data_IF_214300613177
#
_entry.id   IF_214300613177
#
_cell.length_a   1.000
_cell.length_b   1.000
_cell.length_c   1.000
_cell.angle_alpha   90.00
_cell.angle_beta   90.00
_cell.angle_gamma   90.00
#
_symmetry.space_group_name_H-M   'P 1'
#
loop_
_entity.id
_entity.type
_entity.pdbx_description
1 polymer ?
#
# COMPACT_ATOMS: atom_id res chain seq x y z
N UNK A 1 20.92 -0.84 -7.64
CA UNK A 1 19.28 -0.19 -7.59
C UNK A 1 19.42 0.22 -7.88
N UNK A 2 19.21 2.20 -8.02
CA UNK A 2 18.72 3.57 -8.43
C UNK A 2 19.10 3.01 -9.99
N UNK A 3 20.09 2.38 -10.78
CA UNK A 3 20.09 2.28 -12.17
C UNK A 3 18.90 1.59 -12.80
N UNK A 4 18.29 0.50 -12.29
CA UNK A 4 17.02 -0.48 -12.43
C UNK A 4 15.83 0.56 -12.91
N UNK A 5 16.15 1.30 -11.57
CA UNK A 5 14.71 1.69 -10.71
C UNK A 5 14.91 3.30 -12.28
N UNK A 6 15.97 3.55 -12.65
CA UNK A 6 15.74 4.85 -13.65
C UNK A 6 15.72 4.19 -15.27
N UNK A 7 15.66 2.85 -15.29
CA UNK A 7 15.45 2.13 -16.68
C UNK A 7 13.84 1.67 -16.58
N UNK A 8 13.36 1.69 -15.68
CA UNK A 8 11.96 1.30 -15.67
C UNK A 8 10.58 2.48 -16.35
N UNK A 9 10.29 2.48 -17.16
CA UNK A 9 8.87 3.18 -17.75
C UNK A 9 8.09 3.77 -16.74
N UNK A 10 7.83 4.68 -16.46
CA UNK A 10 6.82 5.75 -15.49
C UNK A 10 5.53 5.10 -15.66
N UNK A 11 5.00 4.57 -16.99
CA UNK A 11 3.65 4.20 -17.31
C UNK A 11 3.63 2.78 -16.52
N UNK A 12 4.72 1.55 -16.70
CA UNK A 12 4.76 0.68 -15.91
C UNK A 12 4.81 0.78 -14.08
N UNK A 13 5.34 1.51 -13.92
CA UNK A 13 5.65 2.24 -12.95
C UNK A 13 4.30 2.55 -12.32
N UNK A 14 2.97 3.40 -12.76
CA UNK A 14 1.78 4.13 -12.95
C UNK A 14 0.94 2.81 -12.41
N UNK A 15 1.00 1.78 -13.54
CA UNK A 15 0.20 0.78 -14.12
C UNK A 15 0.63 -0.11 -12.60
N UNK A 16 2.14 -0.18 -12.36
CA UNK A 16 2.29 -0.90 -11.08
C UNK A 16 1.01 -0.93 -9.82
N UNK A 17 1.37 0.45 -9.38
CA UNK A 17 0.52 0.87 -8.52
C UNK A 17 -0.68 1.35 -7.97
N UNK A 18 -1.54 1.12 -9.67
CA UNK A 18 -2.61 0.89 -9.74
C UNK A 18 -3.04 -0.17 -9.09
N UNK A 19 -2.58 -1.08 -9.87
CA UNK A 19 -2.93 -2.49 -9.34
C UNK A 19 -2.51 -2.97 -8.24
N UNK A 20 -1.71 -2.53 -7.44
CA UNK A 20 -0.99 -2.79 -6.31
C UNK A 20 -2.55 -1.90 -5.07
N UNK A 21 -2.68 -0.77 -5.72
CA UNK A 21 -3.79 -0.52 -4.94
C UNK A 21 -5.16 -0.94 -4.76
N UNK A 22 -5.43 -1.63 -5.88
CA UNK A 22 -6.69 -2.57 -6.88
C UNK A 22 -6.90 -4.13 -5.77
N UNK A 23 -5.64 -4.67 -5.52
CA UNK A 23 -5.29 -5.49 -5.02
C UNK A 23 -5.26 -5.37 -3.22
N UNK A 24 -4.92 -4.18 -2.84
CA UNK A 24 -4.73 -3.96 -1.48
C UNK A 24 -6.76 -3.64 -1.06
N UNK A 25 -7.00 -2.83 -2.17
CA UNK A 25 -8.39 -2.69 -1.37
C UNK A 25 -9.07 -4.01 -1.36
N UNK A 26 -9.21 -4.76 -2.51
CA UNK A 26 -10.26 -6.20 -2.38
C UNK A 26 -9.42 -7.06 -1.17
N UNK A 27 -7.99 -6.73 -0.96
CA UNK A 27 -7.46 -8.27 0.75
C UNK A 27 -7.91 -7.32 1.53
N UNK A 28 -8.22 -5.91 1.97
CA UNK A 28 -8.58 -5.28 2.91
C UNK A 28 -9.98 -5.67 3.65
N UNK A 29 -11.11 -5.64 2.02
CA UNK A 29 -12.15 -5.48 2.13
C UNK A 29 -12.49 -7.18 2.41
N UNK A 30 -12.20 -8.19 1.86
CA UNK A 30 -11.85 -9.73 2.49
C UNK A 30 -11.64 -9.96 4.11
N UNK A 31 -10.58 -9.11 4.33
CA UNK A 31 -10.08 -8.98 5.65
C UNK A 31 -11.16 -8.69 6.67
N UNK A 32 -12.17 -7.31 6.17
CA UNK A 32 -12.74 -6.96 7.00
C UNK A 32 -13.96 -8.00 7.32
N UNK A 33 -14.37 -8.46 6.03
CA UNK A 33 -15.47 -9.23 5.96
C UNK A 33 -14.98 -10.59 6.78
N UNK A 34 -14.35 -11.16 6.88
CA UNK A 34 -13.60 -12.67 7.19
C UNK A 34 -13.12 -12.41 8.79
N UNK A 35 -12.54 -11.34 8.75
CA UNK A 35 -12.53 -11.00 10.89
C UNK A 35 -13.26 -10.43 11.75
N UNK A 36 -14.42 -9.77 10.73
CA UNK A 36 -15.58 -8.94 11.64
C UNK A 36 -16.14 -10.59 12.27
N UNK A 37 -17.65 -10.45 11.88
CA UNK A 37 -18.38 -11.12 11.61
C UNK A 37 -18.24 -12.91 11.91
N UNK A 38 -17.18 -13.18 11.01
CA UNK A 38 -17.01 -14.74 11.01
C UNK A 38 -15.91 -15.32 11.74
N UNK A 39 -15.00 -14.51 12.34
CA UNK A 39 -13.82 -14.36 13.20
C UNK A 39 -13.17 -15.38 13.12
N UNK A 40 -12.69 -16.03 11.71
CA UNK A 40 -12.15 -16.85 10.37
C UNK A 40 -10.74 -16.54 10.47
N UNK A 41 -9.93 -15.29 10.87
CA UNK A 41 -8.66 -14.69 10.82
C UNK A 41 -8.86 -13.97 11.51
N UNK A 42 -7.32 -14.28 12.77
CA UNK A 42 -7.30 -13.69 13.88
C UNK A 42 -6.54 -12.07 13.10
N UNK A 43 -6.75 -11.08 14.89
CA UNK A 43 -6.37 -10.00 13.87
C UNK A 43 -4.45 -9.87 14.17
N UNK A 44 -3.52 -10.57 14.11
CA UNK A 44 -2.18 -10.94 13.96
C UNK A 44 -2.01 -11.28 12.63
N UNK A 45 -2.88 -11.83 12.09
CA UNK A 45 -2.95 -12.77 10.74
C UNK A 45 -3.28 -11.71 9.76
N UNK A 46 -4.61 -10.88 10.17
CA UNK A 46 -4.76 -9.73 9.11
C UNK A 46 -4.09 -9.04 8.86
N UNK A 47 -3.38 -8.34 10.16
CA UNK A 47 -2.36 -7.54 10.05
C UNK A 47 -1.37 -8.03 9.27
N UNK A 48 -0.31 -8.96 9.21
CA UNK A 48 0.60 -9.60 8.52
C UNK A 48 0.29 -9.56 7.27
N UNK A 49 -0.68 -9.98 6.66
CA UNK A 49 -1.50 -10.33 5.16
C UNK A 49 -1.57 -8.89 4.96
N UNK A 50 -2.19 -7.57 5.55
CA UNK A 50 -2.17 -6.44 5.22
C UNK A 50 -0.33 -5.53 4.79
N UNK A 51 0.57 -5.94 5.42
CA UNK A 51 1.37 -5.72 5.78
C UNK A 51 1.98 -6.77 4.29
N UNK A 52 1.91 -7.55 4.30
CA UNK A 52 2.21 -8.36 3.01
C UNK A 52 2.26 -7.65 1.71
N UNK A 53 0.93 -7.29 1.76
CA UNK A 53 -0.15 -6.62 0.66
C UNK A 53 0.46 -5.45 0.09
N UNK A 54 0.78 -4.27 1.12
CA UNK A 54 0.94 -3.03 1.45
C UNK A 54 2.32 -2.92 1.00
N UNK A 55 3.42 -3.90 0.73
CA UNK A 55 4.80 -3.24 1.29
C UNK A 55 4.75 -3.22 -0.33
N UNK A 56 4.85 -3.72 -1.24
CA UNK A 56 5.12 -3.90 -2.85
C UNK A 56 4.54 -2.50 -3.17
N UNK A 57 3.42 -1.81 -2.48
CA UNK A 57 3.12 -0.57 -3.02
C UNK A 57 3.96 0.30 -2.81
N UNK A 58 4.56 0.17 -1.27
CA UNK A 58 5.23 1.42 -0.86
C UNK A 58 6.54 1.00 -1.63
N UNK A 59 7.33 0.33 -1.75
CA UNK A 59 8.50 -0.10 -2.64
C UNK A 59 7.78 0.63 -4.47
N UNK A 60 7.12 0.39 -4.29
CA UNK A 60 6.76 1.21 -5.82
C UNK A 60 6.58 2.98 -6.00
N UNK A 61 5.78 3.71 -4.87
CA UNK A 61 5.74 4.42 -4.90
C UNK A 61 6.93 5.38 -4.15
N UNK A 62 7.62 4.73 -3.12
CA UNK A 62 9.37 4.99 -3.37
C UNK A 62 10.12 5.25 -4.53
N UNK A 63 9.90 3.86 -5.45
CA UNK A 63 10.67 4.42 -6.84
C UNK A 63 10.27 5.06 -7.89
N UNK A 64 8.92 5.42 -7.20
CA UNK A 64 8.30 7.27 -8.26
C UNK A 64 9.40 8.04 -7.50
N UNK A 65 8.94 8.23 -6.37
CA UNK A 65 9.53 9.22 -5.76
C UNK A 65 11.12 9.37 -6.15
N UNK A 66 11.59 8.79 -5.99
CA UNK A 66 13.41 8.65 -6.48
C UNK A 66 13.65 9.12 -7.89
N UNK A 67 12.52 8.83 -9.29
CA UNK A 67 12.52 9.27 -10.29
C UNK A 67 12.09 10.70 -10.41
N UNK A 68 10.58 11.05 -9.52
CA UNK A 68 10.17 12.42 -9.69
C UNK A 68 10.74 13.77 -9.59
N UNK A 69 10.82 14.56 -10.22
CA UNK A 69 11.04 16.16 -10.66
C UNK A 69 10.47 16.65 -9.09
N UNK A 70 11.02 17.68 -8.91
CA UNK A 70 10.73 18.00 -7.32
C UNK A 70 8.94 18.48 -7.37
N UNK A 71 8.75 19.01 -7.73
CA UNK A 71 7.26 19.48 -8.07
C UNK A 71 5.89 17.26 -7.66
N UNK A 72 6.58 16.94 -8.48
CA UNK A 72 5.75 15.14 -8.32
C UNK A 72 6.28 15.17 -7.10
N UNK A 73 7.42 14.84 -6.78
CA UNK A 73 7.71 14.64 -4.91
C UNK A 73 7.07 14.87 -4.28
N UNK A 74 6.43 16.25 -4.39
CA UNK A 74 5.22 17.07 -3.35
C UNK A 74 3.83 15.94 -3.43
N UNK A 75 3.42 15.99 -4.55
CA UNK A 75 2.39 14.70 -4.61
C UNK A 75 3.15 13.15 -4.33
N UNK A 76 3.60 12.84 -4.57
CA UNK A 76 4.03 11.73 -3.91
C UNK A 76 4.38 11.70 -2.63
N UNK A 77 4.75 12.34 -1.86
CA UNK A 77 4.67 12.56 -0.35
C UNK A 77 3.10 12.28 0.41
N UNK A 78 2.51 13.22 0.03
CA UNK A 78 0.68 13.89 0.14
C UNK A 78 0.52 12.16 -0.12
N UNK A 79 0.75 11.23 -0.84
CA UNK A 79 0.71 9.60 -1.47
C UNK A 79 0.84 9.00 -0.33
N UNK A 80 2.27 8.79 -0.54
CA UNK A 80 2.92 7.77 0.48
C UNK A 80 2.22 9.12 2.12
N UNK A 81 2.17 9.39 3.02
CA UNK A 81 1.48 9.84 3.81
C UNK A 81 0.30 9.41 4.16
N UNK A 82 -0.73 9.43 3.15
CA UNK A 82 -1.91 9.22 3.42
C UNK A 82 -1.90 7.52 3.19
N UNK A 83 -1.33 6.77 2.49
CA UNK A 83 -1.40 5.21 2.40
C UNK A 83 -0.57 5.11 3.58
N UNK A 84 0.50 5.68 4.21
CA UNK A 84 0.98 5.68 5.41
C UNK A 84 -0.14 5.59 6.97
N UNK A 85 -0.93 6.80 6.66
CA UNK A 85 -1.96 7.25 7.57
C UNK A 85 -3.08 6.07 7.77
N UNK A 86 -3.62 5.61 6.19
CA UNK A 86 -4.30 4.61 6.17
C UNK A 86 -4.48 3.11 6.56
N UNK A 87 -2.89 2.44 6.66
CA UNK A 87 -2.21 1.57 7.35
C UNK A 87 -2.67 1.82 9.02
N UNK A 88 -1.96 2.34 9.48
CA UNK A 88 -2.42 3.63 10.99
C UNK A 88 -4.06 3.05 11.12
N UNK A 89 -4.50 3.92 10.80
CA UNK A 89 -6.27 3.96 10.69
C UNK A 89 -6.60 2.55 10.88
N UNK A 90 -6.32 1.18 9.84
CA UNK A 90 -6.93 0.13 9.84
C UNK A 90 -6.31 -0.74 10.44
N UNK A 91 -5.13 -0.49 10.89
CA UNK A 91 -4.10 -1.22 12.61
C UNK A 91 -5.00 -1.20 13.87
N UNK A 92 -5.80 0.45 13.59
CA UNK A 92 -6.02 0.96 15.37
C UNK A 92 -7.43 0.47 15.38
N UNK A 93 -8.44 0.44 13.87
CA UNK A 93 -9.32 0.11 14.14
C UNK A 93 -10.13 -1.58 14.21
N UNK A 94 -9.03 -2.05 14.11
CA UNK A 94 -8.80 -4.11 14.05
C UNK A 94 -8.54 -3.85 15.37
N UNK A 95 -7.94 -2.91 16.05
CA UNK A 95 -7.19 -3.28 17.58
C UNK A 95 -8.58 -2.92 18.44
N UNK A 96 -9.18 -2.44 18.10
CA UNK A 96 -10.86 -1.26 18.67
C UNK A 96 -11.98 -2.67 18.75
N UNK A 97 -11.93 -3.06 17.37
CA UNK A 97 -12.91 -3.91 17.34
C UNK A 97 -12.42 -5.89 17.18
#
# INVERSE_FOLDING_TARGET
MLKWIRALEDKQLLRGVWWNTGIFAVVFLLLCYLGGDHDYVSFQVSVIILIVVYFPGLLLLLAMYIKADAETRRAYNIRIGLVAAGGVITIVWRYMN
#
